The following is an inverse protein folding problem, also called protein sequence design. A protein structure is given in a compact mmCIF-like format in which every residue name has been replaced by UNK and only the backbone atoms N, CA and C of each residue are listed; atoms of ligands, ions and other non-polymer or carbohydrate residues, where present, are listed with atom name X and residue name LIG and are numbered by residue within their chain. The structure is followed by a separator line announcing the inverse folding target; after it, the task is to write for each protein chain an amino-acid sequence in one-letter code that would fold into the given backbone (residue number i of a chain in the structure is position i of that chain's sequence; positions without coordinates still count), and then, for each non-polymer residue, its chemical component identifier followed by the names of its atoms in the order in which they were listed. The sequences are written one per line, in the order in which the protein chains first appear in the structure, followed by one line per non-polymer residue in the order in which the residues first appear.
data_IF_937205833899
#
_entry.id   IF_937205833899
#
_cell.length_a   1.000
_cell.length_b   1.000
_cell.length_c   1.000
_cell.angle_alpha   90.00
_cell.angle_beta   90.00
_cell.angle_gamma   90.00
#
_symmetry.space_group_name_H-M   'P 1'
#
loop_
_entity.id
_entity.type
_entity.pdbx_description
1 polymer ?
#
# COMPACT_ATOMS: atom_id res chain seq x y z
N UNK A 1 -20.46 52.14 66.91
CA UNK A 1 -20.94 51.01 65.95
C UNK A 1 -19.70 49.88 65.36
N UNK A 2 -19.46 48.82 66.04
CA UNK A 2 -18.42 47.78 65.85
C UNK A 2 -18.60 47.30 64.14
N UNK A 3 -17.95 47.23 63.86
CA UNK A 3 -18.15 46.38 62.17
C UNK A 3 -16.25 45.36 61.96
N UNK A 4 -16.75 44.29 62.49
CA UNK A 4 -15.68 43.52 62.41
C UNK A 4 -15.13 42.90 61.02
N UNK A 5 -13.69 42.72 60.94
CA UNK A 5 -13.58 42.20 59.35
C UNK A 5 -14.18 40.66 59.28
N UNK A 6 -14.36 40.18 58.01
CA UNK A 6 -15.01 39.20 57.74
C UNK A 6 -13.72 38.18 57.16
N UNK A 7 -13.35 37.13 58.28
CA UNK A 7 -12.36 36.12 57.93
C UNK A 7 -12.83 35.66 57.28
N UNK A 8 -12.08 35.50 55.84
CA UNK A 8 -12.30 34.34 54.97
C UNK A 8 -11.33 33.10 54.99
N UNK A 9 -12.13 32.21 55.66
CA UNK A 9 -11.93 30.74 55.73
C UNK A 9 -11.86 30.26 54.09
N UNK A 10 -10.13 30.17 53.71
CA UNK A 10 -9.98 30.06 52.30
C UNK A 10 -9.51 28.38 52.83
N UNK A 11 -10.59 27.41 52.82
CA UNK A 11 -10.15 26.02 53.06
C UNK A 11 -9.52 25.41 51.35
N UNK A 12 -8.31 25.35 51.20
CA UNK A 12 -7.92 24.71 50.16
C UNK A 12 -8.36 23.22 50.56
N UNK A 13 -9.16 22.94 49.59
CA UNK A 13 -9.24 21.18 49.29
C UNK A 13 -8.20 20.95 48.70
N UNK A 14 -7.30 19.99 48.89
CA UNK A 14 -6.36 19.76 48.48
C UNK A 14 -7.38 18.47 47.74
N UNK A 15 -7.40 18.61 46.59
CA UNK A 15 -7.71 17.03 45.36
C UNK A 15 -6.82 15.74 45.65
N UNK A 16 -6.80 15.25 46.68
CA UNK A 16 -6.19 14.13 46.81
C UNK A 16 -6.40 13.63 45.35
N UNK A 17 -5.20 13.46 44.14
CA UNK A 17 -5.37 12.26 42.94
C UNK A 17 -5.99 11.14 43.59
N UNK A 18 -6.75 10.40 43.52
CA UNK A 18 -7.14 9.27 43.45
C UNK A 18 -6.32 8.30 42.86
N UNK A 19 -5.67 7.42 43.42
CA UNK A 19 -4.42 6.53 43.15
C UNK A 19 -4.97 5.55 41.73
N UNK A 20 -4.81 6.06 40.47
CA UNK A 20 -5.47 4.79 39.47
C UNK A 20 -4.44 3.57 40.16
N UNK A 21 -5.32 2.56 40.21
CA UNK A 21 -5.49 1.28 40.06
C UNK A 21 -4.73 0.96 38.98
N UNK A 22 -3.66 0.15 38.76
CA UNK A 22 -3.32 -0.31 37.64
C UNK A 22 -4.48 -0.97 36.69
N UNK A 23 -4.55 -0.38 35.44
CA UNK A 23 -4.97 -1.42 34.68
C UNK A 23 -4.26 -2.55 34.19
N UNK A 24 -5.07 -3.47 33.95
CA UNK A 24 -4.43 -4.99 33.44
C UNK A 24 -3.09 -4.45 32.08
N UNK A 25 -3.60 -3.35 31.46
CA UNK A 25 -2.96 -2.80 30.23
C UNK A 25 -1.82 -1.95 30.45
N UNK A 26 -1.85 -1.12 32.08
CA UNK A 26 -0.58 -0.81 32.69
C UNK A 26 0.14 -1.61 32.88
N UNK A 27 0.27 -3.17 32.69
CA UNK A 27 1.19 -4.19 33.60
C UNK A 27 1.51 -5.19 32.22
N UNK A 28 0.92 -4.98 30.73
CA UNK A 28 1.81 -5.12 29.58
C UNK A 28 2.80 -4.38 29.51
N UNK A 29 4.45 -5.06 29.07
CA UNK A 29 5.58 -4.31 28.04
C UNK A 29 4.78 -3.22 27.52
N UNK A 30 5.69 -2.54 26.75
CA UNK A 30 4.88 -2.00 25.55
C UNK A 30 5.21 -2.55 24.50
N UNK A 31 5.99 -3.46 23.92
CA UNK A 31 6.50 -4.00 22.73
C UNK A 31 5.17 -5.23 23.26
N UNK A 32 4.23 -5.58 23.88
CA UNK A 32 3.04 -6.63 23.77
C UNK A 32 2.02 -6.00 23.59
N UNK A 33 2.15 -4.30 23.64
CA UNK A 33 0.88 -3.48 23.77
C UNK A 33 0.87 -3.33 21.89
N UNK A 34 2.23 -2.75 21.38
CA UNK A 34 2.59 -2.81 20.31
C UNK A 34 2.05 -3.94 18.93
N UNK A 35 2.19 -5.29 19.82
CA UNK A 35 1.79 -6.71 18.82
C UNK A 35 1.05 -6.64 18.78
N UNK A 36 0.22 -5.97 19.96
CA UNK A 36 -1.56 -6.30 19.82
C UNK A 36 -2.24 -5.49 19.11
N UNK A 37 -1.74 -3.91 19.15
CA UNK A 37 -2.22 -3.18 18.23
C UNK A 37 -1.72 -3.73 16.83
N UNK A 38 -0.70 -4.46 16.70
CA UNK A 38 -0.31 -4.57 14.88
C UNK A 38 -0.83 -6.03 14.67
N UNK A 39 -1.34 -6.98 15.40
CA UNK A 39 -2.18 -7.98 15.18
C UNK A 39 -3.51 -7.76 14.77
N UNK A 40 -4.01 -6.28 15.62
CA UNK A 40 -5.59 -6.22 15.33
C UNK A 40 -5.68 -5.33 13.95
N UNK A 41 -4.59 -4.27 13.41
CA UNK A 41 -4.54 -3.52 11.79
C UNK A 41 -4.39 -4.80 11.01
N UNK A 42 -3.24 -5.92 11.49
CA UNK A 42 -3.47 -7.06 10.40
C UNK A 42 -4.68 -8.01 9.54
N UNK A 43 -5.47 -8.30 11.26
CA UNK A 43 -6.28 -9.08 11.20
C UNK A 43 -8.04 -8.41 10.90
N UNK A 44 -8.09 -7.45 11.49
CA UNK A 44 -9.30 -6.61 10.95
C UNK A 44 -9.49 -6.56 9.95
N UNK A 45 -11.35 -6.77 9.72
CA UNK A 45 -11.90 -6.16 8.46
C UNK A 45 -12.08 -4.47 8.12
N UNK A 46 -11.75 -3.69 9.01
CA UNK A 46 -11.65 -2.75 9.21
C UNK A 46 -11.02 -2.01 9.78
N UNK A 47 -9.33 -1.96 9.38
CA UNK A 47 -8.33 -1.76 10.08
C UNK A 47 -7.92 -0.04 10.44
N UNK A 48 -8.26 0.86 9.93
CA UNK A 48 -8.51 2.30 10.28
C UNK A 48 -9.46 2.60 11.23
N UNK A 49 -10.64 2.03 10.71
CA UNK A 49 -11.41 2.19 11.77
C UNK A 49 -11.33 1.61 13.34
N UNK A 50 -11.06 0.40 13.59
CA UNK A 50 -10.48 -0.33 14.58
C UNK A 50 -9.26 0.37 15.27
N UNK A 51 -8.44 0.76 14.40
CA UNK A 51 -6.77 2.13 15.01
C UNK A 51 -7.88 3.18 15.46
N UNK A 52 -8.03 3.80 14.85
CA UNK A 52 -8.89 5.38 15.10
C UNK A 52 -9.44 4.76 16.80
N UNK A 53 -10.32 4.09 16.93
CA UNK A 53 -11.00 3.19 18.03
C UNK A 53 -10.44 3.15 19.14
N UNK A 54 -9.25 2.33 18.69
CA UNK A 54 -8.02 1.97 19.66
C UNK A 54 -7.67 2.96 20.12
N UNK A 55 -6.77 4.08 19.95
CA UNK A 55 -5.88 5.39 19.73
C UNK A 55 -6.61 5.97 20.48
N UNK A 56 -8.01 6.31 20.27
CA UNK A 56 -9.33 7.32 20.78
C UNK A 56 -9.42 6.35 22.32
N UNK A 57 -9.55 5.30 22.66
CA UNK A 57 -9.43 4.37 24.14
C UNK A 57 -8.50 5.26 25.16
N UNK A 58 -6.99 4.91 24.98
CA UNK A 58 -6.10 5.26 25.78
C UNK A 58 -4.97 5.69 25.45
N UNK A 59 -3.70 6.38 26.10
CA UNK A 59 -2.71 6.50 26.08
C UNK A 59 -1.85 5.84 25.56
N UNK A 60 -1.76 4.41 26.27
CA UNK A 60 -0.83 3.30 25.74
C UNK A 60 -1.25 3.08 24.34
N UNK A 61 -2.12 2.46 23.90
CA UNK A 61 -2.88 2.94 22.49
C UNK A 61 -2.30 3.80 21.49
N UNK A 62 -2.82 4.61 22.01
CA UNK A 62 -2.51 6.26 20.95
C UNK A 62 -0.79 6.10 20.93
N UNK A 63 0.31 5.92 21.63
CA UNK A 63 1.78 5.48 21.96
C UNK A 63 2.27 4.80 20.48
N UNK A 64 1.77 2.96 21.32
CA UNK A 64 1.65 2.22 20.19
C UNK A 64 1.07 2.13 18.70
N UNK A 65 0.18 3.11 18.64
CA UNK A 65 -0.24 3.21 17.15
C UNK A 65 0.54 3.77 16.29
N UNK A 66 1.70 4.38 16.79
CA UNK A 66 2.46 5.16 15.88
C UNK A 66 4.11 4.22 15.88
N UNK A 67 3.76 3.14 16.24
CA UNK A 67 4.90 2.10 16.24
C UNK A 67 4.83 1.88 14.75
N UNK A 68 6.54 1.62 13.83
CA UNK A 68 6.84 1.48 12.71
C UNK A 68 5.83 -0.19 12.66
N UNK A 69 6.04 -0.97 13.58
CA UNK A 69 5.74 -2.12 13.18
C UNK A 69 4.11 -2.09 13.05
N UNK A 70 3.54 -1.55 13.90
CA UNK A 70 2.14 -1.24 13.41
C UNK A 70 1.44 -0.28 12.47
N UNK A 71 2.68 0.12 11.58
CA UNK A 71 2.32 1.19 9.94
C UNK A 71 2.70 0.09 8.96
N UNK A 72 3.48 -0.78 9.39
CA UNK A 72 4.18 -1.76 8.57
C UNK A 72 2.71 -2.97 8.18
N UNK A 73 2.14 -2.88 9.19
CA UNK A 73 1.23 -4.46 9.52
C UNK A 73 -0.20 -4.03 8.70
N UNK A 74 -0.51 -2.68 8.95
CA UNK A 74 -1.63 -2.34 8.52
C UNK A 74 -2.28 -2.90 7.06
N UNK A 75 -3.10 -3.53 7.24
CA UNK A 75 -3.71 -4.20 6.08
C UNK A 75 -4.19 -3.22 4.81
N UNK A 76 -3.58 -2.39 4.74
CA UNK A 76 -4.53 -1.57 3.63
C UNK A 76 -5.72 -2.00 2.25
N UNK A 77 -5.01 -3.09 2.33
CA UNK A 77 -5.98 -3.89 0.88
C UNK A 77 -7.52 -4.26 1.57
N UNK A 78 -7.73 -4.10 2.52
CA UNK A 78 -8.77 -4.81 3.52
C UNK A 78 -9.96 -3.22 3.31
N UNK A 79 -9.17 -2.02 3.28
CA UNK A 79 -9.96 -0.81 3.33
C UNK A 79 -10.21 0.17 2.33
N UNK A 80 -10.74 -0.31 0.99
CA UNK A 80 -10.64 -0.13 0.16
C UNK A 80 -11.45 1.23 -0.01
N UNK A 81 -12.40 1.29 0.61
CA UNK A 81 -13.35 2.26 0.65
C UNK A 81 -12.26 3.63 1.50
N UNK A 82 -11.86 2.86 2.40
CA UNK A 82 -10.76 4.44 3.36
C UNK A 82 -9.85 4.66 1.72
N UNK A 83 -9.14 3.87 0.77
CA UNK A 83 -8.27 4.08 0.24
C UNK A 83 -8.62 5.03 -1.39
N UNK A 84 -9.94 4.99 -1.34
CA UNK A 84 -10.52 5.72 -2.77
C UNK A 84 -11.08 7.40 -2.01
N UNK A 85 -10.96 7.47 -0.62
CA UNK A 85 -10.83 8.73 0.34
C UNK A 85 -9.30 9.28 -0.49
N UNK A 86 -8.23 8.47 0.08
CA UNK A 86 -6.69 8.92 0.19
C UNK A 86 -6.08 9.02 -0.44
N UNK A 87 -6.61 8.85 -1.95
CA UNK A 87 -6.04 9.51 -3.31
C UNK A 87 -6.31 11.06 -3.60
N UNK A 88 -7.31 11.26 -2.29
CA UNK A 88 -7.69 12.95 -2.72
C UNK A 88 -7.25 13.95 -1.47
N UNK A 89 -6.90 13.24 -0.50
CA UNK A 89 -6.82 14.04 0.96
C UNK A 89 -5.35 13.92 1.38
N UNK A 90 -4.37 15.32 1.59
CA UNK A 90 -3.51 15.05 2.47
C UNK A 90 -3.08 14.49 3.41
N UNK A 91 -4.26 14.43 4.56
CA UNK A 91 -4.10 13.53 5.25
C UNK A 91 -3.94 12.40 5.02
N UNK A 92 -4.53 11.80 4.92
CA UNK A 92 -4.50 10.38 4.06
C UNK A 92 -3.12 10.05 3.16
N UNK A 93 -2.59 10.72 2.07
CA UNK A 93 -1.20 10.88 1.63
C UNK A 93 -0.12 10.40 3.06
N UNK A 94 -0.63 11.32 3.72
CA UNK A 94 0.23 11.21 5.27
C UNK A 94 0.32 10.25 5.56
N UNK A 95 -0.43 9.34 5.89
CA UNK A 95 -0.69 8.11 6.17
C UNK A 95 -0.16 7.30 5.53
N UNK A 96 -0.24 6.94 4.21
CA UNK A 96 0.45 6.59 3.08
C UNK A 96 2.08 6.41 3.17
N UNK A 97 2.30 7.90 2.80
CA UNK A 97 3.64 7.85 3.13
C UNK A 97 4.46 7.17 4.08
N UNK A 98 3.91 7.76 5.90
CA UNK A 98 4.35 7.21 7.00
C UNK A 98 4.34 5.39 7.32
N UNK A 99 3.53 4.81 6.46
CA UNK A 99 3.06 3.27 5.97
C UNK A 99 3.99 2.94 5.32
N UNK A 100 4.48 3.50 4.04
CA UNK A 100 5.38 3.38 3.10
C UNK A 100 6.54 3.19 3.37
N UNK A 101 6.69 4.15 4.61
CA UNK A 101 8.64 4.61 4.79
C UNK A 101 8.80 3.51 5.82
N UNK A 102 7.79 2.92 6.70
CA UNK A 102 7.65 2.29 7.43
C UNK A 102 8.01 0.71 6.97
N UNK A 103 7.64 0.07 5.54
CA UNK A 103 7.90 -0.66 4.88
C UNK A 103 7.06 -1.72 4.55
N UNK A 104 5.96 -0.89 4.61
CA UNK A 104 4.40 -1.05 4.33
C UNK A 104 4.58 -1.55 2.40
N UNK A 105 4.43 -2.69 1.87
CA UNK A 105 4.22 -3.13 0.79
C UNK A 105 2.95 -2.91 -0.03
N UNK A 106 2.08 -2.68 0.49
CA UNK A 106 0.67 -2.27 0.03
C UNK A 106 0.71 -0.71 -0.20
N UNK A 107 1.28 -0.28 1.01
CA UNK A 107 1.21 1.58 0.73
C UNK A 107 2.14 1.85 -0.17
N UNK A 108 3.77 1.23 -0.24
CA UNK A 108 4.44 1.49 -1.51
C UNK A 108 4.01 1.49 -2.89
N UNK A 109 2.83 0.18 -2.67
CA UNK A 109 2.29 0.30 -4.05
C UNK A 109 1.49 0.78 -3.88
N UNK A 110 0.78 1.42 -3.58
CA UNK A 110 -0.26 2.59 -3.90
C UNK A 110 0.41 3.81 -4.21
N UNK A 111 1.31 4.54 -3.57
CA UNK A 111 2.36 5.56 -3.65
C UNK A 111 2.71 5.42 -5.32
N UNK A 112 3.26 4.10 -5.96
CA UNK A 112 3.68 3.90 -7.12
C UNK A 112 2.49 4.21 -7.98
N UNK A 113 1.33 3.72 -7.80
CA UNK A 113 0.90 3.68 -8.81
C UNK A 113 -0.18 5.80 -8.65
N UNK A 114 -0.09 6.21 -7.84
CA UNK A 114 -0.84 7.65 -7.28
C UNK A 114 0.71 8.29 -8.10
N UNK A 115 1.85 8.52 -8.14
CA UNK A 115 3.27 8.43 -8.90
C UNK A 115 2.82 8.54 -10.25
N UNK A 116 2.57 7.01 -10.47
CA UNK A 116 2.40 6.63 -12.04
C UNK A 116 1.60 7.03 -12.70
N UNK A 117 0.25 7.31 -12.47
CA UNK A 117 -1.21 7.30 -13.17
C UNK A 117 -1.59 9.09 -13.03
N UNK A 118 -1.50 9.40 -11.78
CA UNK A 118 -1.94 10.50 -11.27
C UNK A 118 -1.30 11.59 -11.18
N UNK A 119 0.22 11.66 -10.89
CA UNK A 119 1.32 12.92 -11.12
C UNK A 119 2.09 12.43 -12.13
N UNK A 120 1.69 11.71 -13.30
CA UNK A 120 3.11 11.17 -13.99
C UNK A 120 4.40 10.98 -14.23
N UNK A 121 4.71 10.53 -12.92
CA UNK A 121 6.41 10.82 -12.32
C UNK A 121 6.93 9.22 -12.16
N UNK A 122 6.99 8.73 -13.53
CA UNK A 122 7.31 7.24 -13.21
C UNK A 122 8.21 7.04 -12.49
N UNK A 123 9.24 7.83 -12.29
CA UNK A 123 10.81 7.54 -11.82
C UNK A 123 10.37 7.57 -9.97
N UNK A 124 9.74 8.11 -9.83
CA UNK A 124 9.20 8.24 -8.34
C UNK A 124 8.23 6.79 -7.93
N UNK A 125 7.83 6.79 -9.39
CA UNK A 125 6.73 5.64 -9.10
C UNK A 125 7.57 4.37 -8.81
N UNK A 126 8.34 4.21 -9.34
CA UNK A 126 9.13 2.84 -9.77
C UNK A 126 10.08 2.59 -8.74
N UNK A 127 10.62 3.76 -7.89
CA UNK A 127 11.22 3.53 -6.78
C UNK A 127 10.30 2.94 -5.37
N UNK A 128 8.84 3.27 -5.58
CA UNK A 128 8.09 2.24 -4.81
C UNK A 128 7.55 1.19 -5.41
N UNK A 129 7.42 0.84 -6.42
CA UNK A 129 7.44 -0.48 -6.96
C UNK A 129 8.90 -1.61 -6.56
N UNK A 130 9.46 -0.58 -6.97
CA UNK A 130 11.20 -1.18 -6.10
C UNK A 130 11.17 -1.95 -4.71
N UNK A 131 10.73 -0.76 -3.68
CA UNK A 131 10.68 -1.07 -2.70
C UNK A 131 9.20 -2.39 -2.10
N UNK A 132 7.73 -2.42 -3.00
CA UNK A 132 7.28 -2.61 -2.80
C UNK A 132 7.90 -4.22 -3.04
N UNK A 133 8.22 -4.51 -4.31
CA UNK A 133 8.74 -5.96 -4.85
C UNK A 133 9.53 -6.39 -4.02
N UNK A 134 10.29 -5.52 -2.96
CA UNK A 134 11.41 -5.98 -2.09
C UNK A 134 10.42 -6.84 -1.03
N UNK A 135 9.48 -6.35 -0.60
CA UNK A 135 8.77 -6.83 0.59
C UNK A 135 7.68 -7.99 -0.33
N UNK A 136 7.75 -8.88 -1.28
CA UNK A 136 7.09 -9.35 -1.66
C UNK A 136 6.04 -9.31 -2.39
N UNK A 137 5.36 -8.06 -2.65
CA UNK A 137 4.10 -7.38 -3.00
C UNK A 137 4.62 -8.36 -4.76
N UNK A 138 3.56 -9.47 -5.10
CA UNK A 138 3.42 -9.53 -6.37
C UNK A 138 2.84 -8.76 -7.12
N UNK A 139 1.83 -7.93 -7.37
CA UNK A 139 1.38 -7.31 -8.05
C UNK A 139 2.21 -6.10 -7.77
N UNK A 140 3.15 -5.34 -7.29
CA UNK A 140 4.28 -4.40 -7.70
C UNK A 140 5.12 -5.11 -8.72
N UNK A 141 5.55 -6.28 -8.54
CA UNK A 141 6.58 -6.79 -9.39
C UNK A 141 5.81 -6.92 -10.59
N UNK A 142 4.29 -7.58 -11.05
CA UNK A 142 3.77 -7.26 -12.49
C UNK A 142 3.59 -6.09 -12.70
N UNK A 143 3.05 -4.52 -11.87
CA UNK A 143 2.99 -3.62 -12.88
C UNK A 143 5.07 -3.24 -13.20
N UNK A 144 6.02 -3.52 -12.91
CA UNK A 144 7.48 -3.57 -13.22
C UNK A 144 7.22 -3.78 -14.36
N UNK A 145 6.79 -4.92 -14.48
CA UNK A 145 7.34 -5.40 -15.87
C UNK A 145 6.58 -5.18 -16.93
N UNK A 146 4.75 -4.49 -16.74
CA UNK A 146 4.04 -4.01 -17.25
C UNK A 146 4.80 -2.37 -17.49
N UNK A 147 5.59 -2.07 -16.89
CA UNK A 147 5.88 -1.10 -17.26
C UNK A 147 7.01 -0.93 -18.12
N UNK A 148 8.31 -1.80 -17.74
CA UNK A 148 9.08 -2.54 -18.69
C UNK A 148 8.83 -2.39 -20.07
N UNK A 149 7.91 -2.82 -20.61
CA UNK A 149 7.33 -2.94 -21.57
C UNK A 149 6.86 -1.83 -22.05
N UNK A 150 5.82 -0.81 -21.78
CA UNK A 150 5.82 -0.28 -22.17
C UNK A 150 6.59 1.14 -22.45
N UNK A 151 7.91 0.83 -21.44
CA UNK A 151 8.81 1.94 -21.87
C UNK A 151 9.97 1.69 -22.28
N UNK A 152 10.16 0.81 -23.40
CA UNK A 152 11.49 -0.06 -24.27
C UNK A 152 12.84 1.06 -23.59
N UNK A 153 12.70 2.65 -23.90
CA UNK A 153 13.33 3.32 -24.34
C UNK A 153 13.97 4.09 -22.73
N UNK A 154 12.89 4.20 -21.81
CA UNK A 154 13.39 4.52 -20.35
C UNK A 154 13.44 3.32 -19.67
N UNK A 155 14.32 2.09 -19.13
CA UNK A 155 14.21 1.86 -17.99
C UNK A 155 14.21 2.55 -16.44
N UNK A 156 13.55 2.98 -15.94
CA UNK A 156 13.00 3.17 -14.09
C UNK A 156 13.76 2.34 -13.40
N UNK A 157 14.13 1.10 -13.84
CA UNK A 157 14.56 -0.05 -13.05
C UNK A 157 16.14 -0.30 -12.93
N UNK A 158 16.85 0.46 -14.04
CA UNK A 158 17.96 0.18 -14.42
C UNK A 158 19.05 0.63 -12.90
N UNK A 159 18.95 -0.04 -12.70
CA UNK A 159 20.46 -0.04 -11.02
C UNK A 159 21.57 0.04 -12.26
N UNK A 160 22.57 1.24 -12.34
CA UNK A 160 23.17 1.99 -12.95
C UNK A 160 24.28 0.59 -13.63
N UNK A 161 24.21 -0.40 -13.59
CA UNK A 161 25.11 -1.82 -14.20
C UNK A 161 24.59 -2.79 -15.13
N UNK A 162 23.22 -2.80 -15.03
CA UNK A 162 22.39 -3.60 -15.35
C UNK A 162 20.94 -3.08 -16.07
N UNK A 163 20.65 -2.70 -17.35
CA UNK A 163 19.56 -2.32 -18.40
C UNK A 163 18.64 -3.59 -18.89
N UNK A 164 19.06 -4.84 -17.89
CA UNK A 164 17.72 -5.82 -18.17
C UNK A 164 17.39 -5.69 -16.30
N UNK A 165 15.88 -5.41 -16.62
CA UNK A 165 15.29 -6.27 -15.26
C UNK A 165 15.40 -7.86 -16.21
N UNK A 166 15.96 -9.06 -15.13
CA UNK A 166 15.64 -10.02 -15.41
C UNK A 166 13.78 -10.58 -14.42
N UNK A 167 13.10 -10.38 -16.25
CA UNK A 167 11.92 -10.42 -16.18
C UNK A 167 11.74 -12.13 -15.58
N UNK A 168 11.32 -11.79 -14.08
CA UNK A 168 11.16 -12.98 -13.79
C UNK A 168 9.44 -13.83 -14.04
N UNK A 169 9.58 -15.21 -14.38
CA UNK A 169 8.78 -15.90 -15.35
C UNK A 169 8.13 -16.49 -14.24
N UNK A 170 8.58 -16.33 -12.88
CA UNK A 170 7.67 -16.90 -11.64
C UNK A 170 6.41 -16.83 -11.61
N UNK A 171 5.60 -15.18 -12.01
CA UNK A 171 4.58 -15.17 -12.02
C UNK A 171 3.56 -15.83 -13.07
N UNK A 172 3.99 -16.37 -14.04
CA UNK A 172 3.13 -16.98 -15.22
C UNK A 172 3.18 -18.31 -14.83
N UNK A 173 4.01 -19.14 -13.59
CA UNK A 173 3.79 -20.67 -13.16
C UNK A 173 2.15 -20.94 -12.01
N UNK A 174 1.61 -19.67 -12.17
CA UNK A 174 0.69 -19.79 -11.61
C UNK A 174 -0.62 -18.42 -12.23
N UNK A 175 -1.25 -19.22 -13.45
CA UNK A 175 -2.16 -18.35 -14.09
C UNK A 175 -3.47 -17.45 -13.01
N UNK A 176 -3.68 -18.50 -11.90
CA UNK A 176 -4.82 -17.48 -11.31
C UNK A 176 -4.07 -16.38 -10.62
N UNK A 177 -2.56 -16.55 -9.78
CA UNK A 177 -1.87 -15.40 -9.34
C UNK A 177 -1.50 -14.62 -10.35
N UNK A 178 -1.09 -14.37 -11.86
CA UNK A 178 -0.97 -13.69 -12.68
C UNK A 178 -2.56 -12.72 -12.72
N UNK A 179 -3.59 -13.10 -13.13
CA UNK A 179 -5.10 -12.94 -13.17
C UNK A 179 -5.44 -12.51 -12.18
N UNK A 180 -4.77 -12.34 -10.81
CA UNK A 180 -5.06 -11.35 -9.64
C UNK A 180 -4.24 -9.86 -9.60
N UNK A 181 -2.81 -10.69 -10.01
CA UNK A 181 -1.78 -9.21 -9.95
C UNK A 181 -2.72 -8.19 -11.36
N UNK A 182 -3.12 -8.60 -12.17
CA UNK A 182 -3.71 -7.87 -13.28
C UNK A 182 -4.88 -7.19 -12.94
N UNK A 183 -5.78 -8.09 -11.80
CA UNK A 183 -7.25 -7.13 -10.68
C UNK A 183 -6.21 -6.32 -9.95
N UNK A 184 -5.59 -6.50 -9.04
CA UNK A 184 -5.24 -5.58 -8.75
C UNK A 184 -4.92 -4.36 -8.86
N UNK A 185 -3.86 -4.84 -9.67
CA UNK A 185 -3.58 -3.24 -10.47
C UNK A 185 -4.47 -2.40 -11.28
N UNK A 186 -5.38 -2.81 -12.14
CA UNK A 186 -6.36 -2.57 -12.61
C UNK A 186 -7.75 -2.14 -11.16
N UNK A 187 -7.63 -2.57 -10.21
CA UNK A 187 -8.54 -2.17 -9.33
C UNK A 187 -7.95 -0.83 -8.83
N UNK A 188 -6.57 -0.81 -7.98
CA UNK A 188 -5.65 0.06 -7.76
C UNK A 188 -5.85 1.37 -9.20
N UNK A 189 -5.48 1.28 -9.97
CA UNK A 189 -5.64 2.43 -11.11
C UNK A 189 -6.82 3.18 -11.07
N UNK A 190 -7.97 2.48 -11.00
CA UNK A 190 -9.41 2.90 -11.17
C UNK A 190 -9.46 3.42 -10.14
N UNK A 191 -8.95 3.35 -8.60
CA UNK A 191 -9.45 3.67 -7.22
C UNK A 191 -8.09 5.51 -7.49
N UNK A 192 -6.72 5.45 -8.52
CA UNK A 192 -6.16 6.67 -7.97
C UNK A 192 -6.45 7.59 -9.20
N UNK A 193 -7.28 7.18 -10.24
CA UNK A 193 -7.30 7.94 -11.66
C UNK A 193 -8.78 8.55 -11.94
N UNK A 194 -9.67 8.07 -11.64
CA UNK A 194 -10.97 8.22 -11.42
C UNK A 194 -11.58 8.20 -12.67
N UNK A 195 -11.26 7.14 -13.59
CA UNK A 195 -12.30 6.43 -14.71
C UNK A 195 -11.17 7.41 -15.95
N UNK A 196 -10.33 8.60 -16.23
CA UNK A 196 -9.69 9.63 -17.03
C UNK A 196 -8.70 8.96 -17.58
N UNK A 197 -7.94 7.87 -17.22
CA UNK A 197 -7.25 7.84 -18.08
C UNK A 197 -7.30 6.85 -19.09
N UNK A 198 -7.01 7.50 -20.39
CA UNK A 198 -6.98 6.64 -21.77
C UNK A 198 -5.74 6.33 -22.00
N UNK A 199 -5.51 4.72 -22.09
CA UNK A 199 -4.47 4.28 -22.44
C UNK A 199 -4.26 4.11 -24.33
N UNK A 200 -4.02 5.04 -24.80
CA UNK A 200 -3.60 4.72 -26.48
C UNK A 200 -2.67 4.09 -26.47
N UNK A 201 -2.51 2.82 -25.82
CA UNK A 201 -1.07 2.38 -25.90
C UNK A 201 -1.09 1.06 -26.66
N UNK A 202 -2.31 0.84 -27.35
CA UNK A 202 -2.01 -0.57 -28.41
C UNK A 202 -1.25 -0.74 -29.44
N UNK A 203 -0.60 0.49 -29.40
CA UNK A 203 0.48 1.04 -31.09
C UNK A 203 1.68 0.55 -30.74
N UNK A 204 2.22 0.06 -29.40
CA UNK A 204 3.32 -0.63 -29.67
C UNK A 204 3.79 -2.21 -29.13
N UNK A 205 2.70 -3.08 -28.96
CA UNK A 205 2.75 -4.39 -29.03
C UNK A 205 3.90 -4.98 -29.96
N UNK A 206 4.65 -5.49 -30.13
CA UNK A 206 5.36 -6.20 -30.66
C UNK A 206 4.85 -7.26 -31.05
N UNK A 207 4.76 -7.56 -32.02
CA UNK A 207 3.81 -8.65 -32.50
C UNK A 207 5.36 -9.47 -32.97
N UNK A 208 5.42 -11.01 -32.12
CA UNK A 208 6.14 -11.78 -32.74
C UNK A 208 5.61 -12.38 -33.61
N UNK A 209 7.12 -12.88 -34.44
CA UNK A 209 7.06 -13.20 -36.19
C UNK A 209 6.83 -14.69 -36.20
N UNK A 210 6.78 -15.33 -35.24
CA UNK A 210 6.66 -16.62 -35.05
C UNK A 210 5.27 -17.08 -35.03
N UNK A 211 4.62 -17.97 -36.12
CA UNK A 211 2.99 -18.16 -36.47
C UNK A 211 2.75 -19.15 -35.03
N UNK A 212 3.49 -19.75 -34.50
CA UNK A 212 3.09 -20.65 -33.29
C UNK A 212 2.87 -19.76 -32.11
N UNK A 213 3.62 -18.69 -31.83
CA UNK A 213 3.35 -17.49 -30.68
C UNK A 213 2.23 -17.12 -30.64
N UNK A 214 1.57 -16.96 -28.92
CA UNK A 214 0.81 -16.56 -28.87
C UNK A 214 -0.77 -17.54 -29.50
N UNK A 215 -0.47 -18.58 -30.33
CA UNK A 215 -1.86 -19.36 -30.46
C UNK A 215 -2.39 -19.93 -28.88
N UNK A 216 -3.23 -19.80 -28.93
CA UNK A 216 -4.38 -21.09 -28.43
C UNK A 216 -4.30 -22.11 -27.91
N UNK A 217 -3.92 -23.27 -27.40
CA UNK A 217 -3.66 -24.94 -27.38
C UNK A 217 -4.51 -25.36 -26.26
N UNK A 218 -5.63 -25.70 -26.67
CA UNK A 218 -6.83 -26.22 -25.32
C UNK A 218 -6.65 -25.50 -24.41
N UNK A 219 -6.64 -25.48 -23.09
CA UNK A 219 -6.54 -24.24 -22.10
C UNK A 219 -5.33 -23.12 -21.77
N UNK A 220 -4.15 -23.11 -22.56
CA UNK A 220 -2.80 -22.62 -22.66
C UNK A 220 -2.54 -21.66 -23.98
N UNK A 221 -1.92 -20.94 -23.67
CA UNK A 221 -1.87 -20.26 -24.82
C UNK A 221 0.14 -20.38 -25.25
N UNK A 222 0.73 -21.05 -25.80
CA UNK A 222 1.83 -21.36 -26.42
C UNK A 222 2.78 -20.00 -26.32
N UNK A 223 3.94 -19.64 -25.75
CA UNK A 223 4.88 -18.39 -26.00
C UNK A 223 6.23 -19.09 -26.53
N UNK A 224 6.24 -18.25 -27.71
CA UNK A 224 7.90 -18.55 -27.66
C UNK A 224 9.24 -18.48 -27.07
N UNK A 225 8.94 -17.15 -25.87
CA UNK A 225 9.68 -16.54 -24.65
C UNK A 225 8.87 -16.01 -23.62
N UNK A 226 9.22 -15.83 -22.72
CA UNK A 226 8.83 -15.29 -21.32
C UNK A 226 8.59 -13.49 -21.74
N UNK A 227 9.45 -12.88 -23.02
CA UNK A 227 9.05 -11.50 -23.88
C UNK A 227 7.98 -11.66 -24.54
N UNK A 228 8.11 -12.81 -25.12
CA UNK A 228 6.33 -12.94 -26.25
C UNK A 228 4.94 -13.26 -24.89
N UNK A 229 4.80 -13.62 -23.82
CA UNK A 229 4.18 -14.06 -22.79
C UNK A 229 3.83 -12.51 -22.31
N UNK A 230 5.04 -11.96 -21.68
CA UNK A 230 4.53 -10.54 -21.34
C UNK A 230 4.17 -9.49 -22.26
N UNK A 231 4.69 -9.64 -23.23
CA UNK A 231 4.30 -8.44 -24.53
C UNK A 231 2.39 -9.14 -24.54
N UNK A 232 1.94 -10.28 -24.77
CA UNK A 232 0.45 -10.77 -24.89
C UNK A 232 0.01 -10.53 -23.58
N UNK A 233 0.69 -10.05 -22.13
CA UNK A 233 0.21 -10.01 -21.20
C UNK A 233 -0.40 -8.54 -21.12
N UNK A 234 0.64 -7.85 -21.23
CA UNK A 234 0.51 -6.30 -21.27
C UNK A 234 -0.50 -6.11 -22.59
N UNK A 235 -0.39 -6.35 -23.54
CA UNK A 235 -1.88 -6.24 -24.19
C UNK A 235 -3.18 -6.35 -23.67
N UNK A 236 -3.57 -7.39 -23.30
CA UNK A 236 -4.73 -7.79 -22.05
C UNK A 236 -4.98 -6.95 -21.19
N UNK A 237 -3.91 -6.47 -20.93
CA UNK A 237 -3.41 -5.33 -19.68
C UNK A 237 -4.18 -3.94 -20.37
N UNK A 238 -4.01 -3.93 -21.32
CA UNK A 238 -4.40 -2.53 -21.53
C UNK A 238 -5.76 -2.75 -22.59
N UNK A 239 -6.21 -3.58 -22.73
CA UNK A 239 -7.46 -4.03 -23.37
C UNK A 239 -8.67 -4.14 -21.90
N UNK A 240 -7.72 -4.09 -20.68
CA UNK A 240 -9.12 -4.39 -19.81
C UNK A 240 -8.94 -2.99 -18.48
N UNK A 241 -8.03 -2.31 -18.71
CA UNK A 241 -7.81 -0.44 -18.88
C UNK A 241 -8.95 0.11 -19.39
#
# INVERSE_FOLDING_TARGET
MEHLPKVRNGALAKRMKKAKRPTLLNMLPEDAIVEIVSQLVSSSPQPFADLYSLKSSCKAFFVASKDKMVKQRIALERDIFGLTWMATNDECMAVLNSCGDAGNAEANFMLALINIFKKDDINRGAEFLKKASSNDHKAAFYMMNILHIRLPKQNPFADGNSNTLKVDQRIFDDYDQLKWCRERVLKAKRLVTWNNWQDNAVANVRRCKNSNCGIRKWDCRCFCSGDCQWNHEYYEFCKAT
#
